data_IF_674653277912
#
_entry.id   IF_674653277912
#
_cell.length_a   1.000
_cell.length_b   1.000
_cell.length_c   1.000
_cell.angle_alpha   90.00
_cell.angle_beta   90.00
_cell.angle_gamma   90.00
#
_symmetry.space_group_name_H-M   'P 1'
#
loop_
_entity.id
_entity.type
_entity.pdbx_description
1 polymer ?
#
# COMPACT_ATOMS: atom_id res chain seq x y z
N UNK A 1 47.70 2.22 -29.46
CA UNK A 1 47.52 3.56 -29.64
C UNK A 1 46.09 4.64 -29.02
N UNK A 2 46.67 5.16 -28.24
CA UNK A 2 45.51 6.26 -27.39
C UNK A 2 44.72 5.37 -26.40
N UNK A 3 44.95 5.37 -25.26
CA UNK A 3 45.21 6.53 -24.10
C UNK A 3 44.06 7.50 -23.98
N UNK A 4 43.25 6.98 -22.74
CA UNK A 4 42.82 8.28 -22.01
C UNK A 4 41.52 8.51 -21.88
N UNK A 5 40.44 7.77 -21.06
CA UNK A 5 39.28 9.18 -20.29
C UNK A 5 39.78 9.73 -18.90
N UNK A 6 40.46 10.41 -18.19
CA UNK A 6 40.74 11.05 -17.40
C UNK A 6 39.41 11.74 -16.69
N UNK A 7 38.34 11.27 -15.79
CA UNK A 7 37.71 11.94 -15.23
C UNK A 7 37.94 12.79 -13.63
N UNK A 8 38.33 13.84 -14.16
CA UNK A 8 38.64 15.06 -12.91
C UNK A 8 37.57 15.33 -11.81
N UNK A 9 38.05 14.96 -10.69
CA UNK A 9 37.17 15.48 -9.51
C UNK A 9 37.37 16.94 -9.21
N UNK A 10 36.83 17.57 -8.93
CA UNK A 10 36.09 18.95 -8.18
C UNK A 10 35.67 18.94 -7.10
N UNK A 11 36.44 19.10 -6.11
CA UNK A 11 36.00 19.17 -4.78
C UNK A 11 35.67 21.07 -4.44
N UNK A 12 34.36 21.12 -3.47
CA UNK A 12 34.59 22.24 -2.46
C UNK A 12 33.03 23.57 -2.65
N UNK A 13 32.70 23.83 -2.29
CA UNK A 13 32.15 24.41 -1.72
C UNK A 13 31.16 24.24 -0.28
N UNK A 14 32.36 24.68 0.72
CA UNK A 14 31.38 25.33 1.94
C UNK A 14 31.39 26.97 2.08
N UNK A 15 30.02 27.34 2.37
CA UNK A 15 30.46 28.65 2.93
C UNK A 15 28.07 28.54 4.21
N UNK A 16 28.74 29.05 4.94
CA UNK A 16 27.64 29.51 6.31
C UNK A 16 27.09 30.15 6.08
N UNK A 17 25.56 29.88 6.78
CA UNK A 17 25.29 30.57 7.55
C UNK A 17 24.11 32.10 7.68
N UNK A 18 22.55 31.46 7.97
CA UNK A 18 21.94 33.15 8.56
C UNK A 18 20.49 32.24 9.65
N UNK A 19 20.58 32.32 11.12
CA UNK A 19 20.10 31.89 11.48
C UNK A 19 18.84 33.09 12.01
N UNK A 20 17.51 32.57 10.89
CA UNK A 20 16.15 32.79 11.26
C UNK A 20 15.27 32.09 12.33
N UNK A 21 15.39 32.78 13.67
CA UNK A 21 14.35 32.07 14.51
C UNK A 21 12.66 32.19 14.03
N UNK A 22 11.81 31.56 14.28
CA UNK A 22 10.80 30.87 14.26
C UNK A 22 10.48 29.78 15.35
N UNK A 23 10.21 30.70 16.31
CA UNK A 23 9.42 29.90 17.87
C UNK A 23 8.05 29.34 17.13
N UNK A 24 7.79 27.84 16.42
CA UNK A 24 6.81 27.88 16.37
C UNK A 24 6.41 26.21 17.49
N UNK A 25 5.80 26.67 18.85
CA UNK A 25 5.06 26.02 19.92
C UNK A 25 4.08 25.31 19.28
N UNK A 26 4.37 24.14 19.09
CA UNK A 26 3.05 22.69 18.16
C UNK A 26 3.57 21.50 18.89
N UNK A 27 3.07 21.48 20.75
CA UNK A 27 3.19 19.98 21.57
C UNK A 27 2.82 19.38 20.54
N UNK A 28 3.11 18.01 19.77
CA UNK A 28 2.62 16.73 19.59
C UNK A 28 2.96 16.07 20.40
N UNK A 29 2.23 16.16 21.77
CA UNK A 29 2.35 14.93 22.98
C UNK A 29 2.23 14.06 22.06
N UNK A 30 3.08 13.04 22.34
CA UNK A 30 3.77 11.07 21.80
C UNK A 30 1.99 10.84 22.30
N UNK A 31 1.03 10.64 21.18
CA UNK A 31 0.58 9.70 21.12
C UNK A 31 1.04 8.13 21.61
N UNK A 32 0.82 7.40 22.46
CA UNK A 32 1.57 5.77 22.41
C UNK A 32 0.96 5.56 21.45
N UNK A 33 1.69 4.74 20.34
CA UNK A 33 1.35 3.86 19.23
C UNK A 33 1.08 2.26 20.16
N UNK A 34 0.15 2.62 21.04
CA UNK A 34 -0.41 0.77 21.49
C UNK A 34 -0.47 0.17 19.70
N UNK A 35 -0.12 -0.29 19.63
CA UNK A 35 0.11 -1.32 18.46
C UNK A 35 -1.35 -2.02 18.11
N UNK A 36 -2.11 -1.20 17.92
CA UNK A 36 -3.51 -2.13 17.30
C UNK A 36 -3.40 -2.24 16.25
N UNK A 37 -2.28 -2.90 15.11
CA UNK A 37 -2.29 -3.53 14.35
C UNK A 37 -3.35 -4.32 14.05
N UNK A 38 -4.67 -4.17 13.64
CA UNK A 38 -5.95 -5.16 13.52
C UNK A 38 -7.24 -4.99 13.33
N UNK A 39 -7.74 -3.54 12.36
CA UNK A 39 -8.86 -3.06 12.50
C UNK A 39 -8.79 -2.43 10.93
N UNK A 40 -9.38 -3.50 9.99
CA UNK A 40 -9.50 -3.38 8.86
C UNK A 40 -10.69 -3.81 9.28
N UNK A 41 -11.19 -2.71 9.26
CA UNK A 41 -13.53 -3.32 9.24
C UNK A 41 -14.44 -4.43 9.67
N UNK A 42 -13.97 -5.28 9.72
CA UNK A 42 -14.27 -6.59 10.36
C UNK A 42 -14.25 -7.35 9.09
N UNK A 43 -13.54 -7.60 8.24
CA UNK A 43 -13.27 -7.95 7.43
C UNK A 43 -11.85 -9.06 7.82
N UNK A 44 -11.03 -9.29 8.34
CA UNK A 44 -10.22 -9.79 8.77
C UNK A 44 -8.69 -9.33 9.01
N UNK A 45 -7.41 -9.92 8.30
CA UNK A 45 -6.04 -9.17 8.82
C UNK A 45 -5.50 -9.43 7.39
N UNK A 46 -4.30 -8.66 6.72
CA UNK A 46 -3.80 -8.50 5.78
C UNK A 46 -3.24 -9.82 5.93
N UNK A 47 -2.81 -10.86 5.24
CA UNK A 47 -2.09 -11.70 4.83
C UNK A 47 -0.83 -12.05 4.26
N UNK A 48 0.58 -12.76 4.74
CA UNK A 48 1.48 -13.10 3.88
C UNK A 48 1.56 -13.94 2.49
N UNK A 49 2.01 -13.37 1.66
CA UNK A 49 1.31 -13.98 -0.21
C UNK A 49 2.12 -15.54 0.04
N UNK A 50 2.48 -15.58 1.01
CA UNK A 50 3.73 -17.51 1.05
C UNK A 50 2.74 -18.15 2.18
N UNK A 51 1.88 -17.53 2.36
CA UNK A 51 0.82 -18.66 3.39
C UNK A 51 -0.60 -18.67 2.76
N UNK A 52 -0.48 -18.19 1.59
CA UNK A 52 -1.35 -18.35 0.91
C UNK A 52 -2.34 -19.79 0.41
N UNK A 53 -2.87 -19.75 1.37
CA UNK A 53 -3.88 -21.38 0.63
C UNK A 53 -4.43 -21.56 -0.87
N UNK A 54 -4.70 -20.78 -1.67
CA UNK A 54 -4.68 -20.38 -2.80
C UNK A 54 -5.10 -19.09 -3.35
N UNK A 55 -5.36 -19.11 -4.83
CA UNK A 55 -5.74 -17.83 -5.21
C UNK A 55 -7.36 -17.80 -5.70
N UNK A 56 -7.92 -16.92 -5.97
CA UNK A 56 -9.45 -16.83 -6.39
C UNK A 56 -9.01 -15.51 -7.50
N UNK A 57 -9.67 -16.18 -8.60
CA UNK A 57 -9.35 -15.04 -9.73
C UNK A 57 -10.72 -14.35 -9.29
N UNK A 58 -10.50 -12.95 -9.19
CA UNK A 58 -12.23 -12.02 -9.72
C UNK A 58 -12.09 -11.13 -11.11
N UNK A 59 -13.13 -11.16 -11.73
CA UNK A 59 -12.92 -10.23 -12.89
C UNK A 59 -13.81 -9.08 -12.27
N UNK A 60 -14.02 -7.72 -12.99
CA UNK A 60 -14.97 -6.78 -12.72
C UNK A 60 -15.16 -6.59 -14.36
N UNK A 61 -16.45 -6.78 -14.09
CA UNK A 61 -17.23 -6.33 -16.00
C UNK A 61 -17.93 -5.14 -15.69
N UNK A 62 -18.09 -4.75 -16.96
CA UNK A 62 -18.62 -3.19 -17.20
C UNK A 62 -20.20 -3.25 -16.74
N UNK A 63 -21.00 -4.52 -16.68
CA UNK A 63 -21.93 -4.67 -15.88
C UNK A 63 -22.25 -4.36 -14.40
N UNK A 64 -21.41 -3.75 -13.96
CA UNK A 64 -20.79 -3.05 -12.66
C UNK A 64 -21.13 -3.81 -11.73
N UNK A 65 -20.35 -5.68 -12.27
CA UNK A 65 -20.69 -7.09 -11.43
C UNK A 65 -19.14 -7.14 -11.26
N UNK A 66 -18.79 -8.39 -10.27
CA UNK A 66 -17.56 -9.20 -10.03
C UNK A 66 -18.01 -10.71 -10.82
N UNK A 67 -17.36 -11.29 -11.43
CA UNK A 67 -17.16 -12.70 -11.23
C UNK A 67 -16.14 -13.09 -11.29
N UNK A 68 -16.31 -14.02 -9.80
CA UNK A 68 -17.61 -14.80 -9.36
C UNK A 68 -18.62 -13.76 -8.56
N UNK A 69 -19.79 -14.05 -8.88
CA UNK A 69 -20.23 -13.35 -7.79
C UNK A 69 -20.48 -13.31 -6.14
N UNK A 70 -20.05 -14.87 -5.85
CA UNK A 70 -19.33 -15.20 -4.61
C UNK A 70 -18.47 -15.96 -4.14
N UNK A 71 -17.88 -16.09 -2.99
CA UNK A 71 -16.71 -16.42 -3.05
C UNK A 71 -16.46 -17.22 -1.29
N UNK A 72 -17.17 -17.99 -1.28
CA UNK A 72 -16.68 -19.06 0.30
C UNK A 72 -15.16 -19.33 0.63
N UNK A 73 -14.86 -18.46 1.27
CA UNK A 73 -13.67 -19.07 2.41
C UNK A 73 -13.72 -19.31 3.97
N UNK A 74 -13.12 -20.26 4.36
CA UNK A 74 -13.02 -20.71 5.51
C UNK A 74 -11.87 -19.90 6.41
N UNK A 75 -12.67 -19.93 7.89
CA UNK A 75 -12.03 -18.97 8.87
C UNK A 75 -10.69 -19.25 9.27
N UNK A 76 -9.99 -18.49 9.01
CA UNK A 76 -8.09 -18.59 9.48
C UNK A 76 -7.91 -18.70 8.01
N UNK A 77 -8.09 -19.04 6.96
CA UNK A 77 -7.79 -19.41 5.13
C UNK A 77 -6.92 -17.64 5.08
N UNK A 78 -6.08 -17.87 4.60
CA UNK A 78 -5.46 -16.66 3.87
C UNK A 78 -5.58 -17.12 2.44
N UNK A 79 -5.92 -15.65 2.10
CA UNK A 79 -6.69 -15.89 0.33
C UNK A 79 -5.61 -15.13 -0.47
N UNK A 80 -5.23 -15.29 -1.52
CA UNK A 80 -4.96 -14.42 -2.35
C UNK A 80 -5.59 -14.08 -3.12
N UNK A 81 -5.99 -12.69 -3.73
CA UNK A 81 -7.34 -12.48 -4.46
C UNK A 81 -6.29 -12.02 -5.95
N UNK A 82 -6.38 -12.70 -6.80
CA UNK A 82 -5.94 -11.84 -8.25
C UNK A 82 -7.51 -11.38 -9.50
N UNK A 83 -7.49 -9.49 -9.03
CA UNK A 83 -8.72 -8.73 -9.67
C UNK A 83 -8.11 -8.40 -10.80
N UNK A 84 -8.67 -8.64 -11.87
CA UNK A 84 -8.85 -8.15 -13.43
C UNK A 84 -9.76 -7.42 -13.68
N UNK A 85 -9.92 -6.29 -13.98
CA UNK A 85 -10.29 -5.36 -14.93
C UNK A 85 -10.90 -5.69 -16.54
N UNK A 86 -11.88 -6.68 -16.26
CA UNK A 86 -12.24 -7.36 -18.04
C UNK A 86 -13.24 -6.32 -18.92
N UNK A 87 -13.40 -5.41 -17.94
CA UNK A 87 -13.87 -4.09 -18.75
C UNK A 87 -13.55 -2.88 -19.45
N UNK A 88 -14.16 -2.16 -20.66
CA UNK A 88 -13.47 -0.83 -20.60
C UNK A 88 -13.57 -0.07 -19.32
N UNK A 89 -14.08 0.41 -18.68
CA UNK A 89 -15.02 1.36 -17.08
C UNK A 89 -13.71 0.83 -16.22
N UNK A 90 -12.88 1.96 -15.64
CA UNK A 90 -12.42 1.61 -14.52
C UNK A 90 -13.40 1.18 -13.23
N UNK A 91 -12.48 0.12 -12.53
CA UNK A 91 -13.65 -0.60 -11.38
C UNK A 91 -12.07 -0.54 -10.09
N UNK A 92 -12.82 -0.62 -8.66
CA UNK A 92 -12.44 -0.70 -7.81
C UNK A 92 -12.76 -1.94 -7.03
N UNK A 93 -11.86 -2.80 -6.33
CA UNK A 93 -12.07 -4.01 -5.31
C UNK A 93 -11.26 -3.32 -4.08
N UNK A 94 -12.93 -4.08 -3.16
CA UNK A 94 -12.58 -3.50 -1.25
C UNK A 94 -13.30 -4.61 -0.92
N UNK A 95 -12.34 -4.49 0.28
CA UNK A 95 -13.12 -5.74 1.12
C UNK A 95 -13.87 -4.83 2.61
N UNK A 96 -15.15 -5.27 2.46
CA UNK A 96 -15.94 -4.72 3.65
C UNK A 96 -16.56 -5.89 4.55
N UNK A 97 -17.14 -5.72 5.83
CA UNK A 97 -18.15 -6.30 6.40
C UNK A 97 -19.78 -5.96 6.12
N UNK A 98 -20.53 -6.59 6.19
CA UNK A 98 -22.05 -6.03 5.81
C UNK A 98 -22.44 -5.18 6.21
N UNK A 99 -22.05 -4.43 7.59
CA UNK A 99 -22.30 -2.80 7.99
C UNK A 99 -21.80 -1.78 7.67
N UNK A 100 -20.13 -2.20 6.28
CA UNK A 100 -19.75 -1.26 5.60
C UNK A 100 -20.38 -0.99 4.30
N UNK A 101 -21.09 -0.09 4.27
CA UNK A 101 -22.10 0.91 3.58
C UNK A 101 -21.64 2.43 3.50
#
# INVERSE_FOLDING_TARGET
MRAGLVALALTGGLLLGACGGGTEAGGHSGMNMDEDSGSAGGVGEEGQTSEASRTVKVETLDELRFDPASIEVEAGETVTFEVTNAGENDHEFSLGDDEFH
#
